data_IF_746337454670
#
_entry.id   IF_746337454670
#
_cell.length_a   1.000
_cell.length_b   1.000
_cell.length_c   1.000
_cell.angle_alpha   90.00
_cell.angle_beta   90.00
_cell.angle_gamma   90.00
#
_symmetry.space_group_name_H-M   'P 1'
#
loop_
_entity.id
_entity.type
_entity.pdbx_description
1 polymer ?
#
# COMPACT_ATOMS: atom_id res chain seq x y z
N UNK A 1 -15.42 -7.25 -7.19
CA UNK A 1 -14.64 -7.74 -6.99
C UNK A 1 -15.06 -8.85 -5.55
N UNK A 2 -14.66 -9.66 -6.48
CA UNK A 2 -15.19 -11.41 -5.77
C UNK A 2 -13.84 -11.89 -5.31
N UNK A 3 -12.62 -11.17 -5.08
CA UNK A 3 -11.29 -11.32 -5.29
C UNK A 3 -10.76 -10.10 -4.40
N UNK A 4 -9.85 -10.12 -3.85
CA UNK A 4 -9.10 -9.18 -3.09
C UNK A 4 -7.42 -9.14 -3.46
N UNK A 5 -7.01 -8.39 -3.98
CA UNK A 5 -5.67 -8.23 -4.62
C UNK A 5 -4.72 -7.42 -3.49
N UNK A 6 -3.28 -7.33 -3.36
CA UNK A 6 -2.68 -6.57 -2.20
C UNK A 6 -1.36 -6.22 -2.90
N UNK A 7 -0.77 -5.08 -2.72
CA UNK A 7 0.53 -4.76 -3.42
C UNK A 7 1.67 -4.53 -2.66
N UNK A 8 3.15 -5.41 -2.57
CA UNK A 8 3.95 -5.29 -1.80
C UNK A 8 5.23 -5.05 -1.83
N UNK A 9 5.54 -4.37 -1.99
CA UNK A 9 6.84 -3.19 -2.16
C UNK A 9 7.43 -2.59 -0.66
N UNK A 10 7.46 -2.25 0.14
CA UNK A 10 7.66 -1.42 1.46
C UNK A 10 8.25 -2.46 1.93
N UNK A 11 10.00 -2.36 2.86
CA UNK A 11 10.41 -3.42 3.67
C UNK A 11 10.87 -2.94 4.84
N UNK A 12 10.98 -3.56 5.91
CA UNK A 12 11.79 -3.48 6.92
C UNK A 12 13.27 -2.50 6.51
N UNK A 13 13.55 -1.21 6.75
CA UNK A 13 14.32 -0.62 6.37
C UNK A 13 14.80 0.09 4.87
N UNK A 14 13.36 -0.68 4.56
CA UNK A 14 13.55 0.62 2.81
C UNK A 14 11.87 0.50 2.53
N UNK A 15 11.88 1.79 3.33
CA UNK A 15 10.31 2.92 2.66
C UNK A 15 10.85 3.61 1.31
N UNK A 16 11.01 4.93 1.49
CA UNK A 16 11.03 5.45 0.61
C UNK A 16 12.75 5.50 -0.32
N UNK A 17 13.85 4.64 -0.06
CA UNK A 17 14.04 3.93 -0.57
C UNK A 17 13.63 2.42 -1.61
N UNK A 18 12.83 2.74 -2.12
CA UNK A 18 12.26 1.28 -2.78
C UNK A 18 13.29 0.32 -3.92
N UNK A 19 14.25 1.46 -4.11
CA UNK A 19 15.62 0.50 -5.19
C UNK A 19 16.31 -0.12 -4.63
N UNK A 20 16.32 -0.36 -3.29
CA UNK A 20 17.17 -0.52 -2.35
C UNK A 20 16.18 -2.34 -1.75
N UNK A 21 16.00 -2.77 -2.25
CA UNK A 21 14.77 -3.73 -2.15
C UNK A 21 16.09 -5.05 -1.75
N UNK A 22 15.63 -6.03 -0.22
CA UNK A 22 16.74 -6.46 -0.02
C UNK A 22 15.76 -7.88 0.41
N UNK A 23 14.44 -8.24 0.05
CA UNK A 23 13.20 -9.56 -0.28
C UNK A 23 13.73 -10.18 -1.95
N UNK A 24 14.85 -11.03 -1.81
CA UNK A 24 15.56 -11.73 -3.12
C UNK A 24 14.48 -13.10 -3.93
N UNK A 25 14.95 -13.22 -4.75
CA UNK A 25 13.74 -14.16 -5.33
C UNK A 25 15.43 -14.91 -6.71
N UNK A 26 15.28 -16.34 -5.93
CA UNK A 26 16.42 -16.84 -7.24
C UNK A 26 16.03 -18.03 -8.17
N UNK A 27 16.11 -17.93 -9.34
CA UNK A 27 15.38 -18.99 -9.74
C UNK A 27 15.93 -20.67 -9.46
N UNK A 28 14.69 -21.80 -9.02
CA UNK A 28 15.36 -22.88 -9.14
C UNK A 28 14.67 -23.66 -9.91
N UNK A 29 14.94 -24.20 -11.19
CA UNK A 29 14.41 -25.07 -12.57
C UNK A 29 13.08 -24.36 -12.90
N UNK A 30 11.45 -24.88 -12.77
CA UNK A 30 10.90 -24.43 -13.40
C UNK A 30 10.06 -22.89 -12.03
N UNK A 31 11.07 -22.60 -11.27
CA UNK A 31 10.16 -21.91 -9.96
C UNK A 31 10.94 -20.78 -9.52
N UNK A 32 10.33 -19.95 -8.64
CA UNK A 32 11.31 -18.72 -8.29
C UNK A 32 11.44 -19.09 -6.43
N UNK A 33 12.18 -19.11 -5.78
CA UNK A 33 12.50 -19.19 -4.31
C UNK A 33 12.22 -17.85 -3.54
N UNK A 34 11.46 -17.17 -3.07
CA UNK A 34 11.69 -15.72 -2.51
C UNK A 34 11.64 -15.70 -1.03
N UNK A 35 12.79 -15.10 -0.79
CA UNK A 35 13.03 -15.13 1.02
C UNK A 35 12.56 -13.53 1.32
N UNK A 36 12.64 -13.05 2.45
CA UNK A 36 12.58 -11.59 2.83
C UNK A 36 11.18 -11.61 3.26
N UNK A 37 10.35 -9.88 3.33
CA UNK A 37 9.79 -9.54 4.23
C UNK A 37 9.40 -8.22 4.01
N UNK A 38 8.06 -8.04 3.12
CA UNK A 38 7.08 -6.62 2.86
C UNK A 38 6.50 -6.45 4.14
N UNK A 39 6.71 -5.00 4.88
CA UNK A 39 6.29 -4.52 5.52
C UNK A 39 4.88 -3.36 4.98
N UNK A 40 4.08 -3.05 5.90
CA UNK A 40 2.70 -1.90 5.61
C UNK A 40 1.89 -2.63 4.63
N UNK A 41 1.66 -3.84 4.32
CA UNK A 41 1.12 -4.12 3.43
C UNK A 41 -0.63 -3.51 3.44
N UNK A 42 -1.52 -3.13 2.48
CA UNK A 42 -2.66 -2.78 2.91
C UNK A 42 -3.76 -4.37 2.22
N UNK A 43 -4.54 -4.16 2.79
CA UNK A 43 -5.21 -5.59 2.22
C UNK A 43 -4.90 -6.66 2.68
N UNK A 44 -3.83 -7.15 3.52
CA UNK A 44 -2.95 -8.52 3.57
C UNK A 44 -3.66 -9.35 3.92
N UNK A 45 -4.22 -9.52 5.01
CA UNK A 45 -4.98 -10.33 5.78
C UNK A 45 -6.41 -10.92 4.66
N UNK A 46 -7.26 -9.98 4.04
CA UNK A 46 -8.18 -10.12 2.75
C UNK A 46 -7.98 -10.57 1.68
N UNK A 47 -6.31 -10.27 0.93
CA UNK A 47 -6.07 -10.54 0.07
C UNK A 47 -5.68 -12.37 -0.21
N UNK A 48 -6.19 -12.73 -1.50
CA UNK A 48 -5.86 -14.14 -2.10
C UNK A 48 -4.34 -13.72 -2.72
N UNK A 49 -3.81 -12.47 -3.26
CA UNK A 49 -2.76 -12.73 -3.90
C UNK A 49 -2.15 -11.35 -3.84
N UNK A 50 -0.63 -11.36 -4.10
CA UNK A 50 0.13 -10.62 -3.50
C UNK A 50 0.50 -10.12 -4.99
N UNK A 51 1.20 -8.69 -5.31
CA UNK A 51 1.74 -8.24 -6.22
C UNK A 51 3.31 -7.81 -5.64
N UNK A 52 4.38 -9.19 -5.35
CA UNK A 52 5.38 -8.88 -4.73
C UNK A 52 6.90 -8.41 -5.50
N UNK A 53 7.42 -7.49 -4.76
CA UNK A 53 8.76 -6.82 -5.29
C UNK A 53 9.66 -7.30 -5.12
N UNK A 54 10.80 -8.10 -5.83
CA UNK A 54 12.14 -8.90 -5.41
C UNK A 54 13.15 -8.64 -6.31
N UNK A 55 14.58 -8.64 -5.28
CA UNK A 55 15.87 -9.06 -6.26
C UNK A 55 15.96 -10.32 -6.98
N UNK A 56 16.07 -10.02 -7.93
CA UNK A 56 16.36 -11.12 -8.92
C UNK A 56 17.65 -11.05 -9.11
N UNK A 57 18.08 -9.64 -9.31
CA UNK A 57 19.99 -9.60 -9.88
C UNK A 57 20.35 -8.51 -8.89
N UNK A 58 21.10 -8.83 -7.91
CA UNK A 58 21.60 -7.97 -7.27
C UNK A 58 22.83 -6.45 -7.63
N UNK A 59 23.33 -7.38 -9.08
CA UNK A 59 24.15 -6.41 -9.62
C UNK A 59 23.70 -5.28 -10.51
N UNK A 60 22.76 -5.47 -10.63
CA UNK A 60 21.41 -4.04 -11.36
C UNK A 60 20.92 -3.36 -10.65
N UNK A 61 20.93 -3.43 -9.51
CA UNK A 61 20.53 -2.55 -8.58
C UNK A 61 19.01 -2.59 -8.77
N UNK A 62 18.54 -1.44 -8.81
CA UNK A 62 16.48 -1.54 -9.19
C UNK A 62 16.22 -2.17 -10.48
N UNK A 63 17.44 -1.81 -11.62
CA UNK A 63 17.26 -2.85 -12.61
C UNK A 63 17.12 -4.17 -12.44
N UNK A 64 17.29 -4.77 -11.23
CA UNK A 64 17.11 -6.17 -10.82
C UNK A 64 16.21 -6.28 -10.26
N UNK A 65 15.40 -5.78 -9.91
CA UNK A 65 14.33 -6.26 -9.34
C UNK A 65 13.09 -6.76 -10.05
N UNK A 66 12.39 -7.59 -9.84
CA UNK A 66 11.36 -8.49 -10.21
C UNK A 66 10.20 -8.35 -10.00
N UNK A 67 8.63 -8.68 -10.44
CA UNK A 67 7.14 -8.60 -10.09
C UNK A 67 6.83 -9.62 -10.12
N UNK A 68 6.20 -10.34 -9.09
CA UNK A 68 5.38 -11.88 -8.60
C UNK A 68 4.55 -11.77 -8.54
N UNK A 69 3.60 -12.31 -8.88
CA UNK A 69 2.29 -13.37 -8.02
C UNK A 69 2.32 -14.00 -7.34
N UNK A 70 2.30 -13.60 -6.04
CA UNK A 70 2.05 -14.50 -5.00
C UNK A 70 0.87 -14.87 -4.46
N UNK A 71 0.64 -15.86 -4.36
CA UNK A 71 -0.79 -16.65 -3.60
C UNK A 71 -0.47 -16.92 -2.12
N UNK A 72 -1.84 -16.16 -1.45
CA UNK A 72 -1.72 -16.50 -0.12
C UNK A 72 -1.36 -18.70 0.31
N UNK A 73 -1.83 -19.08 -0.32
CA UNK A 73 -1.72 -20.82 -0.76
C UNK A 73 -0.47 -21.47 -0.57
N UNK A 74 0.64 -20.01 -1.46
CA UNK A 74 2.17 -20.76 -1.66
C UNK A 74 2.89 -21.36 -0.48
N UNK A 75 3.48 -22.10 -0.20
CA UNK A 75 4.40 -22.82 0.76
C UNK A 75 5.57 -22.04 0.95
N UNK A 76 6.32 -21.64 2.10
CA UNK A 76 6.81 -20.38 2.48
C UNK A 76 5.90 -19.10 3.12
N UNK A 77 5.04 -18.80 2.27
CA UNK A 77 3.97 -17.42 2.70
C UNK A 77 3.44 -17.59 4.13
N UNK A 78 3.80 -16.51 4.51
CA UNK A 78 2.71 -16.47 6.08
C UNK A 78 2.63 -15.13 6.10
N UNK A 79 1.70 -14.49 6.91
CA UNK A 79 1.22 -12.85 7.20
C UNK A 79 1.60 -13.18 8.90
N UNK A 80 2.56 -11.94 9.27
CA UNK A 80 2.50 -10.87 10.33
C UNK A 80 0.98 -10.55 10.95
N UNK A 81 1.31 -10.20 12.41
CA UNK A 81 0.16 -9.78 13.27
C UNK A 81 -0.49 -8.58 12.34
N UNK A 82 -1.76 -8.13 12.57
CA UNK A 82 -2.09 -6.42 12.01
C UNK A 82 -2.00 -5.68 13.00
N UNK A 83 -1.65 -4.81 11.94
CA UNK A 83 -0.83 -3.35 13.16
C UNK A 83 -2.06 -3.22 13.71
N UNK A 84 -1.67 -2.53 14.89
CA UNK A 84 -2.55 -1.04 15.30
C UNK A 84 -2.46 -0.16 15.20
N UNK A 85 -3.34 0.78 14.65
CA UNK A 85 -3.12 2.25 13.40
C UNK A 85 -3.74 3.47 14.02
N UNK A 86 -3.67 4.47 14.15
CA UNK A 86 -4.03 5.57 14.60
C UNK A 86 -5.70 5.84 13.68
N UNK A 87 -5.49 5.20 12.17
CA UNK A 87 -6.53 5.61 11.46
C UNK A 87 -6.43 4.40 10.32
N UNK A 88 -7.52 4.39 9.66
CA UNK A 88 -7.93 3.37 8.63
C UNK A 88 -7.71 2.12 9.14
N UNK A 89 -8.42 1.86 10.15
CA UNK A 89 -8.34 0.65 11.02
C UNK A 89 -9.53 -0.28 10.48
N UNK A 90 -9.96 0.17 9.38
CA UNK A 90 -11.51 -1.04 9.05
C UNK A 90 -10.18 -1.91 7.69
N UNK A 91 -9.62 -1.52 6.86
CA UNK A 91 -8.24 -1.97 6.27
C UNK A 91 -7.06 -2.48 7.40
N UNK A 92 -6.99 -3.81 6.66
CA UNK A 92 -5.87 -5.05 7.68
C UNK A 92 -4.39 -4.04 6.59
N UNK A 93 -3.97 -4.37 7.91
CA UNK A 93 -2.30 -3.58 7.25
C UNK A 93 -1.68 -4.80 7.96
N UNK A 94 -0.27 -5.14 7.37
CA UNK A 94 0.48 -6.94 8.05
C UNK A 94 1.74 -6.62 7.56
N UNK A 95 2.32 -7.51 7.46
CA UNK A 95 3.61 -7.85 6.85
C UNK A 95 3.49 -9.22 5.80
N UNK A 96 3.83 -9.42 5.21
CA UNK A 96 4.02 -10.28 4.28
C UNK A 96 5.61 -10.94 4.33
N UNK A 97 5.14 -12.34 4.65
CA UNK A 97 6.65 -13.01 5.22
C UNK A 97 7.01 -14.25 3.95
N UNK A 98 8.26 -14.30 3.65
CA UNK A 98 8.40 -15.32 2.53
C UNK A 98 9.68 -16.13 3.05
N UNK A 99 9.61 -17.22 3.40
CA UNK A 99 10.70 -18.02 4.04
C UNK A 99 10.93 -19.52 3.12
N UNK A 100 12.08 -19.53 2.21
CA UNK A 100 11.60 -20.27 1.13
C UNK A 100 10.69 -20.50 0.09
N UNK A 101 9.89 -19.55 -0.21
CA UNK A 101 8.85 -19.20 -0.75
C UNK A 101 8.96 -19.52 -2.28
N UNK A 102 8.29 -20.90 -2.45
CA UNK A 102 8.29 -21.11 -3.84
C UNK A 102 7.18 -20.87 -5.03
N UNK A 103 7.27 -20.37 -5.84
CA UNK A 103 6.46 -19.36 -6.96
C UNK A 103 6.93 -19.91 -8.53
N UNK A 104 5.71 -20.41 -8.65
CA UNK A 104 5.87 -20.51 -10.44
C UNK A 104 6.30 -19.84 -11.24
N UNK A 105 7.41 -20.26 -12.27
CA UNK A 105 7.89 -19.30 -13.20
C UNK A 105 6.80 -18.24 -13.72
N UNK A 106 5.56 -18.86 -14.72
CA UNK A 106 4.34 -18.33 -14.90
C UNK A 106 3.71 -17.10 -14.36
N UNK A 107 3.98 -17.27 -12.88
CA UNK A 107 4.05 -16.00 -11.89
C UNK A 107 4.63 -15.13 -12.22
N UNK A 108 5.59 -14.47 -12.69
CA UNK A 108 6.55 -13.56 -13.04
C UNK A 108 5.84 -12.69 -13.86
N UNK A 109 5.69 -11.25 -13.88
CA UNK A 109 4.75 -10.41 -14.06
C UNK A 109 5.74 -9.58 -14.41
N UNK A 110 5.43 -9.52 -16.06
CA UNK A 110 6.78 -9.05 -16.77
C UNK A 110 7.91 -9.96 -17.22
N UNK A 111 9.29 -9.35 -17.77
CA UNK A 111 10.58 -9.73 -17.22
C UNK A 111 10.64 -9.40 -16.64
N UNK A 112 12.27 -10.59 -16.28
CA UNK A 112 13.24 -10.45 -15.19
C UNK A 112 13.70 -8.77 -15.12
N UNK A 113 13.68 -8.39 -14.02
CA UNK A 113 14.16 -6.71 -14.18
C UNK A 113 13.48 -5.43 -14.27
N UNK A 114 11.80 -6.10 -14.64
CA UNK A 114 10.97 -5.09 -14.87
C UNK A 114 10.42 -4.36 -13.69
N UNK A 115 10.61 -5.17 -12.62
CA UNK A 115 9.75 -5.11 -11.43
C UNK A 115 9.73 -3.85 -10.59
N UNK A 116 10.65 -3.01 -10.85
CA UNK A 116 10.57 -1.32 -10.31
C UNK A 116 10.48 -0.74 -11.22
N UNK A 117 9.87 -0.84 -12.65
CA UNK A 117 9.30 -0.08 -13.78
C UNK A 117 7.90 -0.04 -13.53
N UNK A 118 7.34 -1.63 -13.34
CA UNK A 118 6.17 -1.70 -12.49
C UNK A 118 5.84 -1.07 -11.78
N UNK A 119 6.12 -1.27 -10.60
CA UNK A 119 6.00 -0.25 -8.91
C UNK A 119 5.68 0.76 -9.89
N UNK A 120 6.66 1.11 -10.11
CA UNK A 120 6.73 2.98 -10.26
C UNK A 120 4.98 3.53 -11.27
N UNK A 121 5.25 2.82 -12.37
CA UNK A 121 3.60 3.00 -13.09
C UNK A 121 2.79 2.82 -12.10
N UNK A 122 2.87 1.82 -11.52
CA UNK A 122 1.40 1.49 -10.76
C UNK A 122 1.28 2.24 -9.35
N UNK A 123 2.22 2.97 -8.75
CA UNK A 123 2.44 4.15 -7.50
C UNK A 123 1.91 5.46 -8.47
N UNK A 124 2.39 5.93 -9.81
CA UNK A 124 1.68 6.82 -10.34
C UNK A 124 0.38 6.77 -10.29
N UNK A 125 -0.62 5.81 -10.77
CA UNK A 125 -1.83 5.55 -10.86
C UNK A 125 -2.47 6.03 -9.40
N UNK A 126 -2.21 4.83 -8.47
CA UNK A 126 -2.67 5.16 -7.25
C UNK A 126 -2.24 5.94 -6.09
N UNK A 127 -1.61 6.92 -6.65
CA UNK A 127 -1.37 8.81 -6.16
C UNK A 127 -2.89 9.34 -6.59
N UNK A 128 -3.33 8.81 -7.49
CA UNK A 128 -4.24 9.63 -8.56
C UNK A 128 -5.45 9.29 -7.39
N UNK A 129 -5.36 8.13 -6.87
CA UNK A 129 -6.59 7.35 -6.44
C UNK A 129 -6.70 7.75 -4.34
N UNK A 130 -5.52 7.79 -4.00
CA UNK A 130 -5.18 8.52 -2.46
C UNK A 130 -5.55 9.94 -2.62
N UNK A 131 -5.00 11.03 -3.56
CA UNK A 131 -5.36 12.42 -3.68
C UNK A 131 -6.87 12.55 -3.92
N UNK A 132 -8.01 12.08 -4.25
CA UNK A 132 -8.95 11.53 -4.45
C UNK A 132 -9.91 11.38 -3.15
N UNK A 133 -9.37 10.25 -2.79
CA UNK A 133 -9.53 9.79 -1.26
C UNK A 133 -9.51 10.96 0.07
N UNK A 134 -8.44 11.49 -0.01
CA UNK A 134 -7.84 12.62 0.58
C UNK A 134 -9.05 13.99 0.24
N UNK A 135 -9.18 13.95 -1.27
CA UNK A 135 -10.26 15.41 -0.98
C UNK A 135 -11.89 14.82 -0.80
N UNK A 136 -12.03 14.00 -0.66
CA UNK A 136 -13.56 13.07 -0.15
C UNK A 136 -13.51 13.14 1.19
N UNK A 137 -12.38 13.21 2.09
CA UNK A 137 -12.68 13.36 3.69
C UNK A 137 -12.33 15.11 3.85
N UNK A 138 -11.81 15.56 3.12
CA UNK A 138 -11.66 17.02 3.24
C UNK A 138 -12.98 17.66 3.01
N UNK A 139 -13.96 17.14 1.94
CA UNK A 139 -15.17 18.36 1.19
C UNK A 139 -16.28 17.32 2.46
N UNK A 140 -16.03 15.78 2.93
CA UNK A 140 -16.84 15.33 3.97
C UNK A 140 -16.78 16.09 5.29
N UNK A 141 -15.93 16.60 5.97
CA UNK A 141 -15.12 17.52 7.22
C UNK A 141 -15.64 19.01 6.87
N UNK A 142 -15.65 19.74 5.89
CA UNK A 142 -16.34 20.61 5.53
C UNK A 142 -17.17 20.77 5.50
N UNK A 143 -18.30 20.07 4.71
CA UNK A 143 -19.43 19.77 5.04
C UNK A 143 -20.51 19.63 6.42
N UNK A 144 -19.83 19.04 7.35
CA UNK A 144 -20.04 18.89 8.74
C UNK A 144 -20.00 19.83 9.54
N UNK A 145 -18.42 20.77 8.99
CA UNK A 145 -18.45 22.08 9.90
C UNK A 145 -18.88 23.04 9.26
N UNK A 146 -19.33 23.28 8.28
CA UNK A 146 -20.45 24.28 8.01
C UNK A 146 -21.53 23.77 8.83
N UNK A 147 -22.16 22.60 8.53
CA UNK A 147 -23.38 22.05 8.68
C UNK A 147 -23.59 22.69 10.68
N UNK A 148 -22.36 22.24 11.48
CA UNK A 148 -22.26 22.42 12.76
C UNK A 148 -22.14 24.15 13.16
N UNK A 149 -21.44 24.77 12.31
CA UNK A 149 -21.61 25.88 12.60
C UNK A 149 -22.31 26.45 12.42
N UNK A 150 -23.77 26.50 11.62
CA UNK A 150 -24.98 27.41 11.65
C UNK A 150 -25.87 26.74 12.27
N UNK A 151 -25.56 25.95 13.21
CA UNK A 151 -26.27 25.12 14.15
C UNK A 151 -26.41 25.41 15.66
N UNK A 152 -24.91 25.38 15.74
CA UNK A 152 -24.34 25.72 17.14
C UNK A 152 -24.37 27.41 16.94
N UNK A 153 -25.23 27.85 18.77
CA UNK A 153 -25.25 28.99 19.48
C UNK A 153 -24.41 29.19 20.24
N UNK A 154 -23.62 30.32 20.14
CA UNK A 154 -22.85 30.93 21.21
C UNK A 154 -22.84 32.31 21.27
N UNK A 155 -22.45 33.12 22.57
CA UNK A 155 -22.67 34.45 22.36
C UNK A 155 -23.63 35.25 21.85
N UNK A 156 -25.09 34.87 21.85
CA UNK A 156 -26.36 34.95 21.30
C UNK A 156 -26.78 34.97 20.18
N UNK A 157 -25.62 34.43 18.64
CA UNK A 157 -25.78 34.02 17.91
C UNK A 157 -25.23 32.65 17.14
N UNK A 158 -25.54 32.25 16.05
CA UNK A 158 -24.93 31.02 15.16
C UNK A 158 -23.33 31.53 15.37
N UNK A 159 -22.47 30.59 16.09
CA UNK A 159 -21.31 30.34 15.48
C UNK A 159 -20.33 31.18 14.46
N UNK A 160 -21.23 30.62 13.31
CA UNK A 160 -20.55 30.94 11.78
C UNK A 160 -20.93 32.31 11.74
N UNK A 161 -21.50 33.01 12.63
CA UNK A 161 -21.42 34.65 12.36
C UNK A 161 -19.96 35.50 13.20
N UNK A 162 -19.30 34.97 14.22
CA UNK A 162 -17.92 35.18 14.70
C UNK A 162 -16.94 34.89 12.88
N UNK A 163 -16.27 35.95 13.18
CA UNK A 163 -15.31 36.09 11.62
C UNK A 163 -14.11 35.19 11.79
N UNK A 164 -13.61 34.62 13.04
CA UNK A 164 -12.50 33.78 13.14
C UNK A 164 -12.65 32.59 12.47
N UNK A 165 -14.09 32.36 12.90
CA UNK A 165 -14.77 30.54 12.45
C UNK A 165 -15.25 30.88 10.66
N UNK A 166 -15.31 31.95 9.85
CA UNK A 166 -15.96 32.40 8.70
C UNK A 166 -14.44 31.84 8.04
N UNK A 167 -13.51 32.82 8.10
CA UNK A 167 -12.25 32.66 7.78
C UNK A 167 -11.40 31.14 7.45
N UNK A 168 -11.54 30.15 8.11
CA UNK A 168 -11.28 28.66 8.54
C UNK A 168 -11.98 27.83 7.07
N UNK A 169 -13.32 28.76 6.33
CA UNK A 169 -13.71 28.22 5.30
C UNK A 169 -13.26 28.19 4.03
N UNK A 170 -12.75 29.76 3.94
CA UNK A 170 -11.84 30.35 2.75
C UNK A 170 -10.59 29.76 2.40
N UNK A 171 -10.20 29.14 2.78
CA UNK A 171 -8.63 28.37 2.42
C UNK A 171 -8.81 26.77 2.17
#
# INVERSE_FOLDING_TARGET
GEKIGCFGLSEPGNGSDAGAASTFAIKKDRNWVINGTKSWITNAHEAEASVVFATTDKAKKHKGISAFLVRKEYPGFSLGKKEDKLGIRASSTSNLIFDDCSIPEENLLGEPGMGFKIAMMTLDAGRIGIASQALGIAQASLDVAVEYATKRMAFGAPISKLQSIQRVQDY
#
